data_IF_321404544262
#
_entry.id   IF_321404544262
#
_cell.length_a   1.000
_cell.length_b   1.000
_cell.length_c   1.000
_cell.angle_alpha   90.00
_cell.angle_beta   90.00
_cell.angle_gamma   90.00
#
_symmetry.space_group_name_H-M   'P 1'
#
loop_
_entity.id
_entity.type
_entity.pdbx_description
1 polymer ?
#
# COMPACT_ATOMS: atom_id res chain seq x y z
N UNK A 1 -47.09 -3.94 -8.61
CA UNK A 1 -46.20 -3.48 -7.64
C UNK A 1 -45.57 -4.90 -6.46
N UNK A 2 -46.34 -5.75 -6.37
CA UNK A 2 -45.69 -6.86 -5.64
C UNK A 2 -44.71 -7.75 -6.40
N UNK A 3 -44.66 -7.50 -7.91
CA UNK A 3 -43.61 -8.17 -8.85
C UNK A 3 -42.32 -7.59 -9.22
N UNK A 4 -42.24 -6.25 -9.11
CA UNK A 4 -40.99 -5.70 -9.60
C UNK A 4 -40.20 -5.66 -8.72
N UNK A 5 -40.03 -5.48 -6.90
CA UNK A 5 -39.02 -6.07 -6.54
C UNK A 5 -38.95 -7.29 -5.89
N UNK A 6 -40.00 -8.32 -6.52
CA UNK A 6 -39.09 -9.71 -6.53
C UNK A 6 -38.58 -9.73 -8.06
N UNK A 7 -38.90 -9.54 -8.72
CA UNK A 7 -38.15 -9.31 -10.35
C UNK A 7 -36.41 -8.65 -10.04
N UNK A 8 -36.69 -7.76 -9.40
CA UNK A 8 -35.11 -7.17 -9.43
C UNK A 8 -34.22 -7.55 -8.26
N UNK A 9 -34.75 -8.64 -7.49
CA UNK A 9 -34.25 -9.63 -6.65
C UNK A 9 -33.54 -10.34 -7.27
N UNK A 10 -33.98 -11.23 -7.87
CA UNK A 10 -34.54 -12.28 -8.97
C UNK A 10 -32.82 -11.94 -9.83
N UNK A 11 -33.57 -10.89 -10.57
CA UNK A 11 -32.19 -9.81 -11.63
C UNK A 11 -30.63 -10.21 -10.30
N UNK A 12 -30.38 -9.76 -9.20
CA UNK A 12 -29.24 -9.11 -8.86
C UNK A 12 -29.09 -10.55 -8.25
N UNK A 13 -29.47 -11.54 -8.04
CA UNK A 13 -29.30 -12.95 -7.55
C UNK A 13 -28.52 -13.95 -8.77
N UNK A 14 -28.71 -13.37 -10.14
CA UNK A 14 -28.88 -14.34 -10.99
C UNK A 14 -27.28 -13.11 -11.85
N UNK A 15 -27.23 -11.86 -11.49
CA UNK A 15 -26.43 -11.56 -12.08
C UNK A 15 -24.79 -12.29 -12.44
N UNK A 16 -24.55 -12.21 -11.07
CA UNK A 16 -22.98 -13.55 -10.32
C UNK A 16 -22.67 -14.37 -11.74
N UNK A 17 -23.62 -15.38 -12.00
CA UNK A 17 -23.46 -16.24 -12.89
C UNK A 17 -23.02 -15.62 -14.16
N UNK A 18 -23.81 -14.48 -14.71
CA UNK A 18 -23.09 -14.05 -16.03
C UNK A 18 -21.95 -13.23 -16.66
N UNK A 19 -20.99 -12.79 -15.28
CA UNK A 19 -19.59 -12.47 -15.44
C UNK A 19 -18.50 -13.35 -15.82
N UNK A 20 -18.90 -13.84 -17.75
CA UNK A 20 -17.74 -13.92 -18.33
C UNK A 20 -17.55 -13.36 -19.43
N UNK A 21 -16.18 -12.80 -19.97
CA UNK A 21 -15.84 -12.10 -20.71
C UNK A 21 -16.42 -10.55 -20.87
N UNK A 22 -15.03 -9.68 -20.87
CA UNK A 22 -14.45 -8.65 -21.61
C UNK A 22 -15.41 -7.66 -21.70
N UNK A 23 -14.86 -6.52 -20.97
CA UNK A 23 -14.96 -5.25 -21.81
C UNK A 23 -14.17 -4.06 -21.65
N UNK A 24 -12.88 -4.02 -21.41
CA UNK A 24 -12.21 -2.62 -20.44
C UNK A 24 -12.42 -1.23 -21.37
N UNK A 25 -12.41 -0.23 -20.37
CA UNK A 25 -12.51 1.01 -21.23
C UNK A 25 -11.73 2.08 -20.44
N UNK A 26 -9.82 3.09 -20.57
CA UNK A 26 -9.64 3.70 -20.34
C UNK A 26 -10.51 5.41 -20.75
N UNK A 27 -10.19 6.28 -20.18
CA UNK A 27 -10.65 7.18 -20.35
C UNK A 27 -9.99 7.90 -18.97
N UNK A 28 -9.37 9.30 -19.60
CA UNK A 28 -8.43 9.86 -18.81
C UNK A 28 -9.31 10.77 -17.74
N UNK A 29 -9.37 10.04 -16.55
CA UNK A 29 -9.83 10.87 -15.35
C UNK A 29 -9.00 11.45 -14.44
N UNK A 30 -8.98 12.76 -14.23
CA UNK A 30 -8.09 13.37 -13.12
C UNK A 30 -8.75 13.25 -11.88
N UNK A 31 -7.95 12.74 -10.82
CA UNK A 31 -8.41 12.22 -9.40
C UNK A 31 -8.99 13.00 -8.74
N UNK A 32 -9.75 14.35 -9.07
CA UNK A 32 -10.25 15.05 -8.78
C UNK A 32 -11.79 15.23 -9.21
N UNK A 33 -11.93 14.52 -10.38
CA UNK A 33 -13.02 14.49 -11.01
C UNK A 33 -13.89 12.97 -10.40
N UNK A 34 -13.22 12.12 -10.30
CA UNK A 34 -13.18 10.71 -9.85
C UNK A 34 -14.01 10.76 -8.25
N UNK A 35 -14.12 12.18 -7.53
CA UNK A 35 -15.04 12.27 -6.11
C UNK A 35 -16.11 13.72 -6.21
N UNK A 36 -15.56 14.14 -7.65
CA UNK A 36 -16.87 15.12 -8.10
C UNK A 36 -18.16 14.71 -8.64
N UNK A 37 -18.26 13.20 -8.49
CA UNK A 37 -19.89 12.94 -9.07
C UNK A 37 -21.05 13.10 -7.59
N UNK A 38 -21.24 14.53 -7.84
CA UNK A 38 -22.40 14.52 -7.03
C UNK A 38 -22.46 14.12 -5.55
N UNK A 39 -21.87 15.07 -4.42
CA UNK A 39 -21.69 15.24 -3.12
C UNK A 39 -23.16 16.43 -2.94
N UNK A 40 -24.15 16.29 -3.82
CA UNK A 40 -24.90 16.96 -3.05
C UNK A 40 -26.20 16.38 -2.37
N UNK A 41 -25.71 16.00 -1.43
CA UNK A 41 -27.12 15.93 -0.29
C UNK A 41 -27.99 16.65 -0.49
N UNK A 42 -28.94 15.56 -1.17
CA UNK A 42 -30.57 16.90 -1.49
C UNK A 42 -31.25 15.70 -0.14
N UNK A 43 -31.41 16.76 0.96
CA UNK A 43 -32.13 16.13 2.11
C UNK A 43 -33.37 15.81 1.32
N UNK A 44 -33.60 14.74 1.50
CA UNK A 44 -35.08 14.22 1.29
C UNK A 44 -35.90 14.27 2.22
N UNK A 45 -36.90 15.24 2.87
CA UNK A 45 -38.15 15.06 3.33
C UNK A 45 -38.59 13.64 4.15
N UNK A 46 -38.36 13.25 5.61
CA UNK A 46 -38.64 11.55 5.73
C UNK A 46 -39.43 11.98 5.28
N UNK A 47 -40.54 11.06 4.60
CA UNK A 47 -41.82 10.48 4.43
C UNK A 47 -41.70 9.22 5.56
N UNK A 48 -42.47 9.25 6.48
CA UNK A 48 -42.44 8.54 7.48
C UNK A 48 -42.97 6.99 7.16
N UNK A 49 -43.59 6.92 6.10
CA UNK A 49 -44.29 5.90 5.22
C UNK A 49 -43.35 4.80 4.66
N UNK A 50 -42.31 5.10 4.57
CA UNK A 50 -41.58 4.07 3.77
C UNK A 50 -39.96 4.10 5.11
N UNK A 51 -40.00 4.20 5.79
CA UNK A 51 -39.21 3.71 6.98
C UNK A 51 -37.85 2.79 6.25
N UNK A 52 -38.76 1.77 5.99
CA UNK A 52 -38.10 0.35 5.82
C UNK A 52 -37.65 0.28 4.58
N UNK A 53 -37.70 0.95 3.34
CA UNK A 53 -37.52 0.89 2.33
C UNK A 53 -35.82 2.34 2.35
N UNK A 54 -36.32 3.51 2.97
CA UNK A 54 -35.15 3.96 3.14
C UNK A 54 -33.94 3.59 4.41
N UNK A 55 -34.32 2.74 5.02
CA UNK A 55 -33.09 2.13 5.89
C UNK A 55 -32.40 0.62 4.82
N UNK A 56 -33.81 -0.27 4.28
CA UNK A 56 -33.04 -1.44 2.58
C UNK A 56 -31.96 0.00 1.91
N UNK A 57 -32.25 0.56 1.19
CA UNK A 57 -31.28 1.62 0.28
C UNK A 57 -30.28 2.26 0.75
N UNK A 58 -30.19 2.75 2.17
CA UNK A 58 -28.78 3.11 2.68
C UNK A 58 -27.92 1.61 3.47
N UNK A 59 -28.75 0.63 3.69
CA UNK A 59 -28.33 -0.73 4.00
C UNK A 59 -27.66 -1.71 2.65
N UNK A 60 -27.77 -1.16 1.18
CA UNK A 60 -27.14 -1.62 0.26
C UNK A 60 -26.38 -0.58 -0.08
N UNK A 61 -26.09 0.49 -0.09
CA UNK A 61 -25.40 2.13 -0.49
C UNK A 61 -24.23 1.13 0.12
N UNK A 62 -24.18 0.87 1.55
CA UNK A 62 -22.92 0.77 2.30
C UNK A 62 -22.30 -0.46 2.05
N UNK A 63 -23.09 -1.39 1.85
CA UNK A 63 -22.65 -3.07 1.66
C UNK A 63 -22.06 -2.74 -0.02
N UNK A 64 -22.33 -1.54 -0.88
CA UNK A 64 -21.82 -1.80 -2.14
C UNK A 64 -20.02 -1.24 -1.69
N UNK A 65 -20.27 0.08 -1.38
CA UNK A 65 -19.49 0.96 -0.55
C UNK A 65 -18.35 0.53 0.53
N UNK A 66 -18.50 -1.09 0.83
CA UNK A 66 -17.71 -1.45 1.61
C UNK A 66 -17.17 -2.90 0.46
N UNK A 67 -18.32 -3.31 -0.67
CA UNK A 67 -17.57 -3.61 -1.92
C UNK A 67 -16.59 -3.36 -3.11
N UNK A 68 -16.97 -2.06 -2.95
CA UNK A 68 -15.79 -1.08 -3.54
C UNK A 68 -14.76 -0.52 -2.88
N UNK A 69 -14.57 -0.60 -1.70
CA UNK A 69 -13.64 -0.29 -0.73
C UNK A 69 -12.46 -1.92 -0.67
N UNK A 70 -12.63 -3.04 -0.48
CA UNK A 70 -12.07 -4.01 -0.39
C UNK A 70 -11.68 -4.27 -2.07
N UNK A 71 -12.16 -3.70 -2.92
CA UNK A 71 -11.58 -3.74 -4.45
C UNK A 71 -10.73 -2.81 -4.84
N UNK A 72 -10.75 -1.28 -4.12
CA UNK A 72 -9.94 -0.72 -4.11
C UNK A 72 -8.47 -0.87 -3.18
N UNK A 73 -8.77 -1.69 -2.09
CA UNK A 73 -7.70 -1.88 -1.52
C UNK A 73 -6.60 -3.23 -1.93
N UNK A 74 -7.38 -4.32 -2.69
CA UNK A 74 -6.64 -4.95 -3.46
C UNK A 74 -5.68 -4.41 -4.56
N UNK A 75 -6.51 -3.75 -5.64
CA UNK A 75 -5.76 -2.55 -6.19
C UNK A 75 -4.34 -1.83 -5.73
N UNK A 76 -4.96 -1.06 -4.62
CA UNK A 76 -3.69 -0.16 -3.93
C UNK A 76 -2.79 -1.42 -3.58
N UNK A 77 -2.82 -2.44 -3.09
CA UNK A 77 -1.62 -3.81 -2.52
C UNK A 77 -0.36 -3.91 -3.82
N UNK A 78 -1.01 -4.31 -5.09
CA UNK A 78 -0.85 -4.70 -6.16
C UNK A 78 0.19 -3.27 -6.32
N UNK A 79 -0.14 -1.97 -6.47
CA UNK A 79 0.35 -1.03 -6.90
C UNK A 79 1.53 -0.97 -6.11
N UNK A 80 1.02 -0.88 -4.64
CA UNK A 80 2.52 -0.80 -3.46
C UNK A 80 3.27 -1.61 -3.79
N UNK A 81 3.00 -2.91 -4.39
CA UNK A 81 4.33 -3.73 -4.59
C UNK A 81 5.00 -3.53 -5.85
N UNK A 82 4.54 -3.41 -7.05
CA UNK A 82 5.23 -2.54 -8.26
C UNK A 82 6.20 -1.30 -7.74
N UNK A 83 5.53 -0.67 -7.04
CA UNK A 83 6.60 0.66 -5.98
C UNK A 83 7.68 0.01 -5.71
N UNK A 84 7.41 -1.25 -4.71
CA UNK A 84 8.15 -1.55 -3.51
C UNK A 84 9.64 -1.79 -4.47
N UNK A 85 9.31 -2.72 -5.76
CA UNK A 85 9.94 -3.25 -6.77
C UNK A 85 10.80 -2.84 -7.46
N UNK A 86 9.93 -1.09 -8.08
CA UNK A 86 10.50 -0.21 -8.91
C UNK A 86 11.66 0.23 -7.90
N UNK A 87 10.94 0.63 -6.63
CA UNK A 87 12.05 1.28 -5.42
C UNK A 87 13.79 0.25 -5.27
N UNK A 88 13.51 -0.84 -5.40
CA UNK A 88 14.36 -1.67 -5.07
C UNK A 88 15.15 -2.01 -6.04
N UNK A 89 14.59 -1.70 -7.55
CA UNK A 89 16.08 -1.79 -8.80
C UNK A 89 16.57 -0.15 -8.35
N UNK A 90 15.76 0.51 -8.45
CA UNK A 90 16.35 1.78 -8.36
C UNK A 90 17.49 1.96 -8.01
N UNK A 91 17.51 1.34 -6.09
CA UNK A 91 18.97 1.65 -5.64
C UNK A 91 19.61 0.67 -5.88
N UNK A 92 19.31 -0.38 -5.88
CA UNK A 92 20.14 -1.82 -6.74
C UNK A 92 21.10 -1.42 -7.82
N UNK A 93 20.64 -0.76 -8.70
CA UNK A 93 21.51 0.03 -9.97
C UNK A 93 22.22 1.41 -9.62
N UNK A 94 21.54 1.85 -8.97
CA UNK A 94 22.45 2.99 -8.35
C UNK A 94 23.47 2.39 -7.47
N UNK A 95 23.39 1.73 -6.42
CA UNK A 95 24.83 0.65 -5.70
C UNK A 95 25.75 0.20 -6.99
N UNK A 96 25.52 -0.49 -7.70
CA UNK A 96 26.13 -1.35 -8.37
C UNK A 96 26.74 -0.09 -9.69
N UNK A 97 26.66 1.25 -9.69
CA UNK A 97 27.43 1.65 -10.77
C UNK A 97 27.88 2.64 -9.84
N UNK A 98 28.20 2.82 -8.48
CA UNK A 98 29.59 3.32 -7.76
C UNK A 98 30.76 2.79 -8.36
N UNK A 99 31.44 3.89 -8.28
CA UNK A 99 33.09 3.39 -9.14
C UNK A 99 33.95 2.91 -7.89
N UNK A 100 33.50 3.85 -6.68
CA UNK A 100 34.67 4.10 -5.20
C UNK A 100 34.17 3.25 -4.41
N UNK A 101 33.03 2.56 -3.81
CA UNK A 101 32.46 1.52 -2.88
C UNK A 101 31.76 0.38 -3.54
N UNK A 102 32.03 -0.83 -3.24
CA UNK A 102 30.93 -1.91 -3.35
C UNK A 102 29.58 -2.49 -2.29
N UNK A 103 29.19 -3.18 -2.99
CA UNK A 103 27.56 -3.49 -2.09
C UNK A 103 27.81 -3.90 -1.33
N UNK A 104 29.16 -4.90 -0.76
CA UNK A 104 29.45 -4.94 1.17
C UNK A 104 29.51 -3.90 1.74
N UNK A 105 30.19 -3.18 1.22
CA UNK A 105 30.72 -1.61 1.84
C UNK A 105 29.42 -1.38 2.48
N UNK A 106 28.47 -0.96 1.17
CA UNK A 106 27.52 0.02 1.47
C UNK A 106 26.36 -0.76 2.68
N UNK A 107 26.45 -2.26 2.51
CA UNK A 107 25.45 -2.75 3.22
C UNK A 107 26.00 -2.82 5.05
N UNK A 108 27.65 -2.43 5.48
CA UNK A 108 28.39 -2.77 6.81
C UNK A 108 27.76 -1.19 6.74
N UNK A 109 28.04 0.15 6.02
CA UNK A 109 27.79 1.34 6.43
C UNK A 109 26.56 1.43 6.83
N UNK A 110 25.23 0.48 6.32
CA UNK A 110 24.28 0.66 6.86
C UNK A 110 23.47 0.27 8.11
N UNK A 111 24.62 -1.11 8.17
CA UNK A 111 24.34 -2.07 9.45
C UNK A 111 24.96 -1.01 10.38
N UNK A 112 25.94 -0.31 10.24
CA UNK A 112 26.61 0.49 11.44
C UNK A 112 25.74 2.06 11.64
N UNK A 113 25.55 2.68 10.81
CA UNK A 113 23.81 3.52 11.50
C UNK A 113 22.94 3.18 11.80
N UNK A 114 22.45 2.21 11.24
CA UNK A 114 21.27 1.62 12.32
C UNK A 114 21.67 1.32 13.82
N UNK A 115 23.35 0.53 14.19
CA UNK A 115 23.12 0.56 15.22
C UNK A 115 23.49 1.92 16.04
N UNK A 116 24.24 2.72 14.97
CA UNK A 116 24.47 4.17 15.96
C UNK A 116 23.44 4.63 16.61
N UNK A 117 22.13 4.46 15.52
CA UNK A 117 21.19 5.85 15.41
C UNK A 117 19.91 4.75 16.03
N UNK A 118 19.91 3.60 16.70
CA UNK A 118 18.59 2.98 16.95
C UNK A 118 18.97 2.25 18.30
N UNK A 119 18.28 1.24 18.96
CA UNK A 119 18.27 0.25 20.19
C UNK A 119 18.37 -0.78 19.85
N UNK A 120 18.73 -0.92 18.13
CA UNK A 120 19.21 -2.27 17.13
C UNK A 120 20.40 -3.01 16.96
N UNK A 121 20.57 -4.18 18.16
CA UNK A 121 22.04 -4.48 18.30
C UNK A 121 22.61 -5.30 17.16
N UNK A 122 21.48 -6.31 16.29
CA UNK A 122 22.00 -6.86 15.28
C UNK A 122 20.89 -6.63 14.22
N UNK A 123 21.39 -5.65 13.15
CA UNK A 123 20.11 -5.25 12.35
C UNK A 123 20.06 -6.44 11.09
N UNK A 124 20.90 -7.23 11.02
CA UNK A 124 20.76 -8.24 10.14
C UNK A 124 19.41 -9.41 10.74
N UNK A 125 19.48 -9.54 12.02
CA UNK A 125 18.82 -10.73 12.35
C UNK A 125 17.39 -9.60 12.85
N UNK A 126 17.28 -8.69 12.88
CA UNK A 126 16.07 -7.85 12.73
C UNK A 126 15.12 -7.70 11.89
N UNK A 127 15.98 -7.45 10.66
CA UNK A 127 15.36 -7.02 9.17
C UNK A 127 15.05 -8.63 8.46
N UNK A 128 16.13 -9.77 8.98
CA UNK A 128 15.67 -10.93 7.71
C UNK A 128 15.62 -12.07 8.96
N UNK A 129 15.28 -12.07 10.53
CA UNK A 129 15.14 -13.24 10.65
C UNK A 129 13.87 -13.46 10.35
N UNK A 130 12.61 -13.42 9.59
CA UNK A 130 11.55 -13.99 8.79
C UNK A 130 12.16 -14.90 7.88
N UNK A 131 13.53 -14.72 7.18
CA UNK A 131 13.89 -16.09 6.69
C UNK A 131 14.11 -17.68 6.83
N UNK A 132 14.86 -17.23 8.44
CA UNK A 132 14.75 -18.99 9.19
C UNK A 132 13.89 -19.17 9.50
N UNK A 133 12.57 -18.94 9.40
CA UNK A 133 11.04 -19.98 9.25
C UNK A 133 11.00 -20.71 8.06
N UNK A 134 11.63 -20.31 6.74
CA UNK A 134 11.48 -20.94 5.39
C UNK A 134 12.12 -22.24 4.97
N UNK A 135 11.69 -23.48 4.75
CA UNK A 135 12.77 -24.58 4.44
C UNK A 135 13.70 -23.99 3.33
N UNK A 136 13.56 -23.12 2.44
CA UNK A 136 14.83 -22.84 1.82
C UNK A 136 15.60 -21.81 1.66
N UNK A 137 14.89 -21.19 2.74
CA UNK A 137 15.73 -19.61 3.11
C UNK A 137 16.47 -19.69 4.63
N UNK A 138 16.16 -20.42 5.25
CA UNK A 138 17.20 -20.97 6.17
C UNK A 138 18.77 -20.35 6.21
N UNK A 139 19.13 -21.72 4.87
CA UNK A 139 20.39 -21.77 4.41
C UNK A 139 20.93 -20.75 3.75
N UNK A 140 20.23 -19.79 3.18
CA UNK A 140 20.52 -18.23 2.73
C UNK A 140 20.89 -17.40 3.62
N UNK A 141 19.84 -17.67 4.85
CA UNK A 141 20.23 -16.48 6.22
C UNK A 141 21.21 -17.26 6.70
N UNK A 142 22.01 -18.00 6.90
CA UNK A 142 22.68 -18.42 8.00
C UNK A 142 24.08 -18.44 6.97
N UNK A 143 24.04 -18.37 5.70
CA UNK A 143 25.53 -18.08 5.14
C UNK A 143 25.72 -16.75 4.49
N UNK A 144 24.60 -15.72 4.56
CA UNK A 144 25.19 -14.44 3.82
C UNK A 144 25.07 -13.54 5.56
N UNK A 145 25.21 -14.09 7.01
CA UNK A 145 24.83 -13.14 8.39
C UNK A 145 25.89 -12.70 8.29
N UNK A 146 26.83 -13.01 8.19
CA UNK A 146 28.56 -12.65 8.44
C UNK A 146 29.07 -11.63 7.17
N UNK A 147 28.29 -11.47 5.99
CA UNK A 147 28.68 -10.95 5.26
C UNK A 147 27.92 -10.55 3.94
N UNK A 148 26.82 -10.26 4.15
CA UNK A 148 25.47 -10.11 3.33
C UNK A 148 25.40 -8.91 2.49
N UNK A 149 25.47 -9.29 1.11
CA UNK A 149 25.54 -9.18 -0.28
C UNK A 149 24.18 -8.22 -0.53
N UNK A 150 24.71 -6.92 -0.96
CA UNK A 150 23.31 -6.21 -1.65
C UNK A 150 22.36 -6.52 -1.85
N UNK A 151 22.41 -7.40 -2.81
CA UNK A 151 21.52 -7.95 -3.66
C UNK A 151 20.75 -8.67 -3.16
N UNK A 152 20.76 -9.45 -2.26
CA UNK A 152 20.13 -10.24 -0.57
C UNK A 152 19.42 -9.29 0.10
N UNK A 153 20.19 -8.04 1.05
CA UNK A 153 19.74 -7.85 1.65
C UNK A 153 18.41 -6.70 0.57
N UNK A 154 18.32 -6.23 -0.42
CA UNK A 154 17.50 -5.51 -1.33
C UNK A 154 16.51 -6.64 -1.45
N UNK A 155 16.47 -7.98 -1.51
CA UNK A 155 15.42 -8.56 -2.49
C UNK A 155 14.58 -8.59 -0.73
N UNK A 156 15.27 -9.07 0.07
CA UNK A 156 14.56 -9.36 1.54
C UNK A 156 14.16 -8.84 2.53
N UNK A 157 14.39 -7.53 2.10
CA UNK A 157 14.00 -5.72 2.82
C UNK A 157 12.59 -6.44 2.52
N UNK A 158 12.05 -5.85 3.76
CA UNK A 158 10.07 -5.72 4.02
C UNK A 158 10.34 -4.10 3.41
N UNK A 159 9.28 -3.76 3.34
CA UNK A 159 8.60 -2.21 2.70
C UNK A 159 9.40 -1.46 3.70
N UNK A 160 9.25 -1.25 5.08
CA UNK A 160 9.64 -0.61 6.43
C UNK A 160 11.09 -0.30 6.05
N UNK A 161 12.04 -1.38 5.95
CA UNK A 161 13.14 -1.33 6.05
C UNK A 161 13.70 -0.77 4.64
N UNK A 162 12.82 -0.99 3.89
CA UNK A 162 13.22 -0.29 2.54
C UNK A 162 13.31 1.07 2.92
N UNK A 163 12.36 1.45 2.88
CA UNK A 163 12.27 3.13 3.79
C UNK A 163 13.66 3.63 4.28
N UNK A 164 13.48 3.11 5.56
CA UNK A 164 14.94 3.39 5.95
C UNK A 164 15.94 3.21 5.37
N UNK A 165 16.44 1.85 4.55
CA UNK A 165 17.80 2.21 3.70
C UNK A 165 17.48 3.47 2.40
N UNK A 166 16.56 3.52 1.49
CA UNK A 166 16.53 4.78 1.33
C UNK A 166 16.77 5.89 1.92
N UNK A 167 15.98 6.17 3.15
CA UNK A 167 16.40 7.48 3.78
C UNK A 167 18.32 7.40 4.35
N UNK A 168 18.78 6.16 4.70
CA UNK A 168 20.02 6.26 5.43
C UNK A 168 20.98 6.70 3.60
N UNK A 169 20.31 6.00 2.90
CA UNK A 169 21.34 6.54 1.01
C UNK A 169 20.97 8.18 1.15
N UNK A 170 20.06 8.75 1.16
CA UNK A 170 19.63 9.96 1.25
C UNK A 170 20.65 10.78 2.20
N UNK A 171 20.55 10.50 2.94
CA UNK A 171 21.16 11.34 4.67
C UNK A 171 22.90 11.04 4.61
N UNK A 172 23.24 10.09 4.76
CA UNK A 172 24.87 9.80 4.68
C UNK A 172 25.25 10.05 3.52
N UNK A 173 24.64 9.58 1.81
CA UNK A 173 25.45 10.30 0.68
C UNK A 173 24.89 11.49 0.29
N UNK A 174 24.23 12.16 0.99
CA UNK A 174 23.90 13.97 0.15
C UNK A 174 22.99 13.66 -1.06
N UNK A 175 22.13 12.25 -1.19
CA UNK A 175 21.89 11.97 -2.99
C UNK A 175 20.55 12.51 -2.78
N UNK A 176 20.46 14.11 -3.11
CA UNK A 176 18.94 14.88 -3.68
C UNK A 176 17.84 13.61 -4.19
N UNK A 177 18.41 13.00 -5.11
CA UNK A 177 17.22 12.33 -5.85
C UNK A 177 16.47 11.07 -4.91
N UNK A 178 16.74 10.65 -3.78
CA UNK A 178 16.58 9.78 -2.79
C UNK A 178 15.88 10.64 -1.58
N UNK A 179 15.72 11.77 -1.90
CA UNK A 179 15.35 12.94 -0.97
C UNK A 179 13.08 12.44 -0.90
N UNK A 180 12.87 13.06 -2.54
CA UNK A 180 11.65 12.96 -2.66
C UNK A 180 11.21 11.27 -3.20
N UNK A 181 12.33 10.25 -3.62
CA UNK A 181 11.79 9.22 -3.11
C UNK A 181 11.63 8.49 -1.88
N UNK A 182 12.53 8.90 -0.80
CA UNK A 182 11.87 8.94 0.47
C UNK A 182 10.53 9.24 1.18
N UNK A 183 10.39 10.51 0.32
CA UNK A 183 9.24 11.18 0.93
C UNK A 183 7.88 10.68 0.10
N UNK A 184 7.92 10.31 -0.93
CA UNK A 184 6.97 9.36 -1.76
C UNK A 184 6.51 7.68 -0.92
N UNK A 185 8.34 6.89 -0.67
CA UNK A 185 7.86 5.77 -0.15
C UNK A 185 6.88 5.93 1.28
N UNK A 186 7.13 6.77 2.02
CA UNK A 186 6.65 6.83 2.98
C UNK A 186 4.62 7.29 2.79
N UNK A 187 4.57 7.88 2.03
CA UNK A 187 2.60 7.84 2.05
C UNK A 187 2.36 6.00 1.21
N UNK A 188 3.34 5.43 0.33
CA UNK A 188 3.30 4.62 -0.03
C UNK A 188 2.78 3.48 0.81
N UNK A 189 3.75 3.40 2.22
CA UNK A 189 3.85 2.48 3.15
C UNK A 189 2.41 2.54 3.84
N UNK A 190 1.65 3.83 4.02
CA UNK A 190 0.58 4.29 5.09
C UNK A 190 -0.54 3.62 4.28
N UNK A 191 -0.46 4.03 2.72
CA UNK A 191 -1.75 3.52 2.31
C UNK A 191 -1.67 1.96 2.18
N UNK A 192 -0.80 1.34 1.81
CA UNK A 192 -0.68 0.25 1.70
C UNK A 192 -0.77 -1.03 3.02
N UNK A 193 -0.41 0.07 4.30
CA UNK A 193 -0.94 -0.37 5.88
C UNK A 193 -2.07 -0.45 6.13
N UNK A 194 -2.98 0.61 5.78
CA UNK A 194 -4.20 0.45 5.62
C UNK A 194 -5.31 -0.53 5.18
N UNK A 195 -4.40 -0.66 3.55
CA UNK A 195 -5.49 -1.71 2.63
C UNK A 195 -4.96 -3.72 3.13
N UNK A 196 -4.06 -3.44 4.02
CA UNK A 196 -3.23 -5.38 4.63
C UNK A 196 -4.19 -4.93 5.69
N UNK A 197 -3.99 -4.20 6.48
CA UNK A 197 -5.00 -4.17 7.80
C UNK A 197 -6.51 -3.86 7.65
N UNK A 198 -6.94 -4.64 6.56
CA UNK A 198 -8.62 -4.02 6.14
C UNK A 198 -8.92 -2.84 7.05
N UNK A 199 -8.24 -1.14 6.92
CA UNK A 199 -8.54 0.03 7.25
C UNK A 199 -9.74 0.13 6.12
N UNK A 200 -10.81 0.94 6.33
CA UNK A 200 -11.74 1.59 5.34
C UNK A 200 -10.85 2.65 4.83
N UNK A 201 -10.63 2.72 3.46
CA UNK A 201 -9.97 3.44 2.65
C UNK A 201 -10.82 4.29 1.94
N UNK A 202 -12.36 3.86 1.63
CA UNK A 202 -13.18 5.05 0.95
C UNK A 202 -13.80 5.94 1.89
N UNK A 203 -14.00 4.96 3.27
CA UNK A 203 -14.08 6.15 4.24
C UNK A 203 -14.01 7.21 4.78
N UNK A 204 -14.70 8.44 4.54
CA UNK A 204 -14.45 9.18 5.10
C UNK A 204 -13.49 10.38 4.27
N UNK A 205 -13.00 9.77 2.96
CA UNK A 205 -12.05 10.24 1.71
C UNK A 205 -12.34 11.84 1.27
N UNK A 206 -13.62 12.33 1.81
CA UNK A 206 -13.96 13.48 1.73
C UNK A 206 -13.74 14.44 2.80
N UNK A 207 -13.04 14.17 3.54
CA UNK A 207 -13.01 14.85 4.84
C UNK A 207 -11.84 15.73 5.05
N UNK A 208 -12.08 17.27 5.22
CA UNK A 208 -11.48 18.08 5.48
C UNK A 208 -9.61 17.86 6.39
N UNK A 209 -8.88 18.20 6.09
CA UNK A 209 -7.39 18.18 6.55
C UNK A 209 -6.73 16.48 6.87
N UNK A 210 -7.23 15.06 5.62
CA UNK A 210 -6.71 14.29 5.87
C UNK A 210 -4.62 14.28 5.40
N UNK A 211 -4.30 15.27 5.06
CA UNK A 211 -3.31 15.21 4.24
C UNK A 211 -2.00 15.95 5.42
N UNK A 212 -2.43 16.84 6.31
CA UNK A 212 -1.71 17.35 7.34
C UNK A 212 -1.05 16.44 8.18
N UNK A 213 -0.14 15.67 7.54
CA UNK A 213 0.98 14.75 7.76
C UNK A 213 1.97 14.92 9.34
N UNK A 214 1.48 15.65 10.51
CA UNK A 214 1.94 16.10 11.22
C UNK A 214 2.17 14.86 12.41
N UNK A 215 0.78 13.80 12.24
CA UNK A 215 0.93 12.65 12.79
C UNK A 215 2.22 11.72 12.84
N UNK A 216 3.57 11.76 14.03
CA UNK A 216 4.79 11.06 13.91
C UNK A 216 4.40 9.44 14.31
N UNK A 217 3.31 8.91 14.44
CA UNK A 217 2.44 7.94 14.93
C UNK A 217 1.88 6.92 14.31
N UNK A 218 2.37 6.45 12.79
CA UNK A 218 1.75 5.17 11.72
C UNK A 218 3.10 5.01 11.46
#
# INVERSE_FOLDING_TARGET
MSNEKATVKEFILNYHNTIDNNVTRDEDVDIDDFFNVNYQAETYEIDNSNVEDVIFFNELETVDLASLDIQLRYIIIKFCLDIEHSAKLKILRYITRLNDKDGYEVVGDFFNHVKANSNIKNPYKKMLKHLKYGSYRELDYDKYEQNTPIWFLIEYLQFGDLCWFIEFHYNEYNINEFKQLSKILRFVKNIRNKAVHNTPILNNIVSINQINGNDKNV
#
